data_IF_437001410327
#
_entry.id   IF_437001410327
#
_cell.length_a   1.000
_cell.length_b   1.000
_cell.length_c   1.000
_cell.angle_alpha   90.00
_cell.angle_beta   90.00
_cell.angle_gamma   90.00
#
_symmetry.space_group_name_H-M   'P 1'
#
loop_
_entity.id
_entity.type
_entity.pdbx_description
1 polymer ?
#
# COMPACT_ATOMS: atom_id res chain seq x y z
N UNK A 1 1.91 19.02 -3.56
CA UNK A 1 0.48 18.67 -2.51
C UNK A 1 -1.02 18.84 -3.15
N UNK A 2 -0.98 19.47 -4.05
CA UNK A 2 -2.22 19.86 -4.67
C UNK A 2 -2.33 18.16 -5.44
N UNK A 3 -1.63 18.28 -6.01
CA UNK A 3 -1.91 16.72 -7.65
C UNK A 3 -1.91 15.28 -6.40
N UNK A 4 -1.27 15.57 -5.20
CA UNK A 4 -1.46 13.88 -4.74
C UNK A 4 -2.89 14.61 -3.99
N UNK A 5 -3.43 14.90 -3.89
CA UNK A 5 -4.94 15.14 -2.91
C UNK A 5 -5.93 15.38 -4.39
N UNK A 6 -5.93 15.87 -5.48
CA UNK A 6 -6.33 15.44 -6.86
C UNK A 6 -6.54 13.40 -7.10
N UNK A 7 -5.01 13.24 -6.72
CA UNK A 7 -5.19 11.97 -7.06
C UNK A 7 -5.74 11.39 -5.80
N UNK A 8 -5.87 11.71 -4.96
CA UNK A 8 -6.51 10.95 -3.69
C UNK A 8 -8.43 11.25 -3.77
N UNK A 9 -8.42 11.93 -4.79
CA UNK A 9 -10.24 12.37 -5.09
C UNK A 9 -10.58 11.56 -6.25
N UNK A 10 -9.25 11.33 -6.94
CA UNK A 10 -9.77 10.67 -8.22
C UNK A 10 -10.04 9.16 -8.07
N UNK A 11 -9.00 8.11 -6.77
CA UNK A 11 -9.49 6.93 -6.91
C UNK A 11 -10.52 6.76 -5.82
N UNK A 12 -10.73 7.91 -5.20
CA UNK A 12 -11.96 7.24 -3.86
C UNK A 12 -13.41 7.48 -4.78
N UNK A 13 -13.58 7.77 -6.50
CA UNK A 13 -14.79 6.62 -7.03
C UNK A 13 -14.36 6.00 -7.95
N UNK A 14 -13.20 4.90 -7.92
CA UNK A 14 -13.28 3.81 -8.54
C UNK A 14 -13.43 2.30 -8.57
N UNK A 15 -13.86 2.33 -9.94
CA UNK A 15 -14.80 0.86 -9.85
C UNK A 15 -14.27 0.45 -10.68
N UNK A 16 -12.95 -0.11 -10.77
CA UNK A 16 -12.33 -0.46 -11.67
C UNK A 16 -12.37 -2.12 -11.18
N UNK A 17 -12.34 -3.00 -10.23
CA UNK A 17 -12.28 -4.24 -9.70
C UNK A 17 -13.53 -4.39 -8.69
N UNK A 18 -13.03 -6.06 -8.59
CA UNK A 18 -14.99 -6.59 -7.46
C UNK A 18 -14.85 -5.72 -6.12
N UNK A 19 -13.55 -5.23 -5.76
CA UNK A 19 -13.52 -4.22 -4.22
C UNK A 19 -13.98 -3.33 -4.28
N UNK A 20 -14.83 -2.86 -5.33
CA UNK A 20 -15.01 -1.09 -5.46
C UNK A 20 -16.04 -1.63 -3.98
N UNK A 21 -16.69 -0.27 -3.74
CA UNK A 21 -17.82 0.21 -2.98
C UNK A 21 -19.22 -0.41 -3.32
N UNK A 22 -19.39 0.36 -4.49
CA UNK A 22 -20.32 -0.09 -5.24
C UNK A 22 -21.39 -2.04 -5.04
N UNK A 23 -19.94 -2.55 -5.60
CA UNK A 23 -20.03 -3.85 -5.79
C UNK A 23 -19.78 -4.78 -4.87
N UNK A 24 -18.76 -4.57 -3.42
CA UNK A 24 -18.58 -5.33 -2.20
C UNK A 24 -19.19 -4.97 -0.80
N UNK A 25 -19.84 -3.71 -0.86
CA UNK A 25 -20.63 -3.30 0.12
C UNK A 25 -20.20 -3.13 1.43
N UNK A 26 -18.29 -2.60 0.80
CA UNK A 26 -17.40 -2.07 2.28
C UNK A 26 -17.69 -0.51 2.27
N UNK A 27 -17.23 0.30 2.78
CA UNK A 27 -17.59 1.28 3.93
C UNK A 27 -16.99 2.61 2.48
N UNK A 28 -15.59 2.47 1.81
CA UNK A 28 -14.89 3.78 0.99
C UNK A 28 -13.95 2.79 0.11
N UNK A 29 -13.04 3.91 -0.22
CA UNK A 29 -11.72 3.64 -0.33
C UNK A 29 -11.01 4.21 0.47
N UNK A 30 -10.18 3.14 1.23
CA UNK A 30 -8.93 4.20 1.87
C UNK A 30 -7.36 4.78 1.38
N UNK A 31 -7.94 5.92 1.83
CA UNK A 31 -6.90 7.20 0.79
C UNK A 31 -5.12 6.76 2.02
N UNK A 32 -4.64 7.39 0.75
CA UNK A 32 -3.12 7.40 1.69
C UNK A 32 -3.02 8.49 3.19
N UNK A 33 -2.38 8.63 3.59
CA UNK A 33 -1.95 9.49 4.71
C UNK A 33 -0.40 10.02 4.76
N UNK A 34 -0.35 11.22 5.81
CA UNK A 34 0.89 11.21 5.37
C UNK A 34 1.49 12.49 5.06
N UNK A 35 2.38 13.52 4.83
CA UNK A 35 3.11 14.10 3.90
C UNK A 35 3.39 13.62 2.16
N UNK A 36 3.75 14.67 1.87
CA UNK A 36 5.26 14.06 0.59
C UNK A 36 6.47 13.92 1.94
N UNK A 37 6.86 12.31 1.60
CA UNK A 37 8.06 12.30 2.36
C UNK A 37 8.85 11.84 1.75
N UNK A 38 10.30 11.59 1.82
CA UNK A 38 11.39 10.41 1.79
C UNK A 38 11.43 9.10 2.49
N UNK A 39 10.23 9.35 3.29
CA UNK A 39 9.92 7.42 3.71
C UNK A 39 8.53 7.21 3.62
N UNK A 40 8.51 6.31 2.71
CA UNK A 40 7.08 5.71 2.48
C UNK A 40 6.95 4.17 3.33
N UNK A 41 5.71 3.95 3.67
CA UNK A 41 5.70 2.78 4.10
C UNK A 41 4.25 2.29 3.23
N UNK A 42 4.62 0.98 2.81
CA UNK A 42 3.24 0.66 1.98
C UNK A 42 2.71 -1.17 2.56
N UNK A 43 1.89 -1.10 3.07
CA UNK A 43 0.79 -2.37 3.77
C UNK A 43 0.09 -2.85 1.80
N UNK A 44 -0.41 -4.30 2.58
CA UNK A 44 -1.45 -4.83 1.76
C UNK A 44 -2.56 -4.26 1.09
N UNK A 45 -3.23 -4.35 2.28
CA UNK A 45 -4.97 -3.60 1.93
C UNK A 45 -5.41 -3.42 3.40
N UNK A 46 -6.24 -2.30 3.49
CA UNK A 46 -7.32 -2.24 4.58
C UNK A 46 -7.76 -2.97 4.97
N UNK A 47 -7.49 -3.00 6.69
CA UNK A 47 -9.00 -3.87 7.73
C UNK A 47 -10.24 -3.40 7.77
N UNK A 48 -10.55 -3.83 8.68
CA UNK A 48 -12.09 -3.20 8.93
C UNK A 48 -11.84 -1.84 9.53
N UNK A 49 -11.31 -1.39 10.58
CA UNK A 49 -10.96 -0.29 11.08
C UNK A 49 -10.51 0.65 10.06
N UNK A 50 -9.48 0.08 9.27
CA UNK A 50 -9.54 0.82 8.26
C UNK A 50 -10.41 1.67 7.28
N UNK A 51 -11.32 0.68 7.09
CA UNK A 51 -12.64 0.68 6.13
C UNK A 51 -13.85 1.27 6.88
N UNK A 52 -13.53 1.91 7.92
CA UNK A 52 -14.38 2.24 8.76
C UNK A 52 -13.73 3.99 9.29
N UNK A 53 -12.99 3.83 9.55
CA UNK A 53 -12.02 5.24 9.33
C UNK A 53 -11.64 5.64 8.22
N UNK A 54 -11.67 5.34 7.05
CA UNK A 54 -10.76 5.60 5.80
C UNK A 54 -9.67 6.02 6.17
N UNK A 55 -8.93 5.60 6.53
CA UNK A 55 -7.07 6.18 6.97
C UNK A 55 -6.66 4.24 7.29
N UNK A 56 -5.51 4.28 6.77
CA UNK A 56 -4.54 3.36 6.65
C UNK A 56 -4.01 3.08 7.99
N UNK A 57 -3.77 2.13 8.04
CA UNK A 57 -2.99 1.60 9.50
C UNK A 57 -3.57 2.28 11.05
N UNK A 58 -5.15 2.51 11.02
CA UNK A 58 -5.44 2.75 12.38
C UNK A 58 -5.94 1.59 13.05
N UNK A 59 -6.17 0.35 13.30
CA UNK A 59 -6.41 -1.06 13.70
C UNK A 59 -4.89 -1.49 14.12
N UNK A 60 -5.50 -2.95 14.56
CA UNK A 60 -3.73 -3.28 15.63
C UNK A 60 -2.57 -3.41 14.91
N UNK A 61 -2.90 -3.42 13.83
CA UNK A 61 -1.40 -3.64 13.01
C UNK A 61 -1.08 -2.13 12.64
N UNK A 62 -1.41 -1.21 12.81
CA UNK A 62 -1.23 0.51 12.74
C UNK A 62 -0.45 0.81 14.19
N UNK A 63 -1.49 0.16 15.28
CA UNK A 63 -0.79 0.31 16.63
C UNK A 63 0.85 -0.10 16.79
N UNK A 64 0.88 -1.75 16.26
CA UNK A 64 1.77 -2.04 16.26
C UNK A 64 3.00 -1.17 15.56
N UNK A 65 2.69 -0.48 14.45
CA UNK A 65 3.65 0.33 13.45
C UNK A 65 3.83 1.47 14.05
N UNK A 66 2.96 1.84 15.12
CA UNK A 66 3.68 2.86 15.46
C UNK A 66 4.59 2.78 16.45
N UNK A 67 4.58 1.86 17.11
CA UNK A 67 5.10 1.18 18.14
C UNK A 67 6.72 1.14 17.20
N UNK A 68 6.97 0.43 16.18
CA UNK A 68 8.05 0.35 15.90
C UNK A 68 8.41 1.70 15.16
N UNK A 69 7.51 2.79 14.83
CA UNK A 69 8.17 4.02 14.10
C UNK A 69 8.67 4.75 15.69
N UNK A 70 8.24 4.67 16.61
CA UNK A 70 8.32 4.83 17.85
C UNK A 70 10.14 4.67 18.24
N UNK A 71 10.15 3.01 18.09
CA UNK A 71 11.59 2.70 18.72
C UNK A 71 12.85 3.12 17.66
N UNK A 72 12.47 3.38 16.09
CA UNK A 72 13.18 3.75 15.43
C UNK A 72 13.34 5.47 15.38
N UNK A 73 12.94 6.19 16.37
CA UNK A 73 12.55 7.73 16.27
C UNK A 73 11.92 8.20 15.54
N UNK A 74 10.88 7.54 14.43
CA UNK A 74 10.04 8.31 13.45
C UNK A 74 8.91 8.86 13.95
N UNK A 75 8.71 10.08 13.76
CA UNK A 75 7.41 10.23 13.77
C UNK A 75 6.48 10.13 12.68
N UNK A 76 5.19 9.56 13.10
CA UNK A 76 4.21 8.78 12.30
C UNK A 76 3.93 10.03 11.23
N UNK A 77 3.56 10.83 11.05
CA UNK A 77 3.21 12.12 10.62
C UNK A 77 3.96 13.10 9.81
N UNK A 78 5.13 12.30 9.86
CA UNK A 78 6.17 12.69 9.05
C UNK A 78 6.46 11.61 7.53
N UNK A 79 5.69 10.34 7.81
CA UNK A 79 5.57 9.71 6.86
C UNK A 79 4.53 9.56 5.89
N UNK A 80 4.94 9.05 4.86
CA UNK A 80 3.84 8.93 3.67
C UNK A 80 3.08 7.45 4.15
N UNK A 81 1.93 7.45 4.08
CA UNK A 81 1.76 5.46 4.47
C UNK A 81 0.47 5.08 3.13
N UNK A 82 0.79 3.81 2.71
CA UNK A 82 -0.55 3.67 2.09
C UNK A 82 -1.16 1.74 1.80
N UNK A 83 -1.61 1.75 1.41
CA UNK A 83 -1.45 0.17 1.27
C UNK A 83 -1.75 -0.56 -0.27
N UNK A 84 -0.96 -1.42 -1.01
CA UNK A 84 -0.80 -2.05 -2.37
C UNK A 84 -2.34 -1.69 -3.01
N UNK A 85 -3.28 -2.28 -2.21
CA UNK A 85 -4.98 -2.56 -2.51
C UNK A 85 -5.25 -1.17 -1.51
N UNK A 86 -6.71 -0.45 -2.62
CA UNK A 86 -7.26 1.05 -1.57
C UNK A 86 -8.42 0.70 -1.02
N UNK A 87 -8.85 -0.49 -1.35
CA UNK A 87 -10.12 -1.17 -0.64
C UNK A 87 -10.12 -2.51 -0.22
N UNK A 88 -10.99 -2.46 1.09
CA UNK A 88 -10.99 -3.67 2.03
C UNK A 88 -11.54 -5.10 1.22
N UNK A 89 -10.56 -6.04 1.33
CA UNK A 89 -10.71 -7.37 0.71
C UNK A 89 -11.59 -8.23 1.74
N UNK A 90 -12.66 -8.44 1.24
CA UNK A 90 -13.58 -9.25 2.39
C UNK A 90 -14.48 -10.29 1.66
N UNK A 91 -14.22 -11.47 2.52
CA UNK A 91 -15.45 -12.74 2.28
C UNK A 91 -16.64 -12.77 3.44
N UNK A 92 -17.25 -13.79 2.98
CA UNK A 92 -18.57 -14.02 3.95
C UNK A 92 -19.29 -12.89 4.46
N UNK A 93 -19.59 -12.10 3.35
CA UNK A 93 -20.58 -10.55 3.21
C UNK A 93 -20.17 -9.94 3.93
N UNK A 94 -19.02 -9.10 3.94
CA UNK A 94 -17.92 -8.36 4.89
C UNK A 94 -17.51 -8.57 6.02
N UNK A 95 -17.76 -9.58 6.69
CA UNK A 95 -17.86 -10.52 8.27
C UNK A 95 -16.06 -10.84 8.34
N UNK A 96 -15.45 -11.01 7.50
CA UNK A 96 -14.45 -11.17 7.50
C UNK A 96 -13.02 -10.95 6.57
N UNK A 97 -11.67 -10.38 6.95
CA UNK A 97 -10.40 -10.07 6.31
C UNK A 97 -10.28 -10.83 5.43
N UNK A 98 -9.76 -11.02 3.89
CA UNK A 98 -8.67 -12.09 3.03
C UNK A 98 -8.18 -11.58 2.43
N UNK A 99 -6.82 -12.38 1.88
CA UNK A 99 -5.48 -11.41 1.15
C UNK A 99 -6.46 -10.88 -0.10
N UNK A 100 -6.07 -10.09 -0.66
CA UNK A 100 -6.35 -9.91 -2.16
C UNK A 100 -6.07 -10.26 -3.10
N UNK A 101 -7.31 -10.93 -4.00
CA UNK A 101 -6.39 -11.39 -5.60
C UNK A 101 -5.62 -10.53 -6.23
N UNK A 102 -4.63 -11.23 -6.98
CA UNK A 102 -3.83 -10.92 -8.17
C UNK A 102 -4.63 -9.66 -8.99
N UNK A 103 -5.69 -10.31 -9.40
CA UNK A 103 -6.70 -9.23 -10.20
C UNK A 103 -6.97 -7.54 -9.47
N UNK A 104 -7.08 -7.89 -8.18
CA UNK A 104 -7.05 -7.01 -7.59
C UNK A 104 -6.37 -6.44 -7.15
N UNK A 105 -4.66 -6.52 -7.10
CA UNK A 105 -3.79 -5.93 -6.74
C UNK A 105 -3.21 -5.14 -8.10
N UNK A 106 -3.29 -5.79 -9.82
CA UNK A 106 -3.24 -5.82 -10.60
C UNK A 106 -3.64 -4.14 -10.66
N UNK A 107 -5.00 -4.32 -10.84
CA UNK A 107 -6.26 -3.33 -11.10
C UNK A 107 -5.81 -2.19 -10.10
N UNK A 108 -5.49 -2.31 -9.31
CA UNK A 108 -5.02 -1.40 -8.06
C UNK A 108 -3.76 -0.76 -7.99
N UNK A 109 -2.71 -1.54 -8.81
CA UNK A 109 -1.00 -1.04 -9.33
C UNK A 109 -0.72 0.82 -9.75
N UNK A 110 -2.27 0.29 -10.65
CA UNK A 110 -1.91 2.37 -11.34
C UNK A 110 -1.53 3.47 -10.74
N UNK A 111 -2.96 2.85 -9.64
CA UNK A 111 -2.67 3.86 -8.76
C UNK A 111 -1.59 4.30 -7.31
N UNK A 112 -1.17 2.86 -6.80
CA UNK A 112 0.08 3.08 -6.08
C UNK A 112 1.29 3.81 -6.94
N UNK A 113 1.60 3.69 -7.92
CA UNK A 113 2.55 3.50 -8.80
C UNK A 113 2.48 5.03 -8.68
N UNK A 114 0.91 6.10 -9.47
CA UNK A 114 0.91 7.14 -9.05
C UNK A 114 1.19 8.03 -7.64
N UNK A 115 0.90 7.03 -6.89
CA UNK A 115 1.10 7.82 -5.61
C UNK A 115 2.69 8.02 -5.23
N UNK A 116 3.43 7.20 -5.40
CA UNK A 116 4.92 6.77 -5.37
C UNK A 116 5.75 8.01 -6.38
N UNK A 117 5.22 8.28 -7.60
CA UNK A 117 5.58 9.16 -8.36
C UNK A 117 5.18 10.18 -7.99
N UNK A 118 4.41 10.87 -7.15
CA UNK A 118 4.10 11.99 -6.69
C UNK A 118 4.75 12.65 -5.36
N UNK A 119 5.25 11.30 -4.89
CA UNK A 119 5.34 11.34 -3.31
C UNK A 119 7.29 11.46 -3.80
N UNK A 120 7.26 10.91 -4.10
CA UNK A 120 9.16 10.55 -4.92
C UNK A 120 9.77 10.02 -3.51
N UNK A 121 9.27 9.12 -2.57
CA UNK A 121 10.16 8.79 -1.15
C UNK A 121 11.48 8.42 -1.65
N UNK A 122 12.45 8.11 -0.82
CA UNK A 122 13.91 7.88 -1.56
C UNK A 122 13.81 6.33 -0.48
N UNK A 123 13.53 6.04 0.44
CA UNK A 123 13.15 4.64 0.90
C UNK A 123 11.81 4.53 0.86
N UNK A 124 11.39 3.02 0.37
CA UNK A 124 10.04 2.09 0.35
C UNK A 124 9.85 0.99 1.44
N UNK A 125 9.53 1.22 2.38
CA UNK A 125 9.21 -0.02 3.05
C UNK A 125 7.73 -0.91 3.10
N UNK A 126 8.17 -1.91 2.78
CA UNK A 126 7.20 -3.29 2.44
C UNK A 126 6.61 -3.76 3.15
N UNK A 127 5.69 -4.13 3.88
CA UNK A 127 5.15 -4.48 5.20
C UNK A 127 4.03 -5.89 4.59
N UNK A 128 4.72 -6.98 4.55
CA UNK A 128 4.54 -8.38 4.27
C UNK A 128 4.59 -8.59 2.28
N UNK A 129 4.14 -9.95 2.11
CA UNK A 129 4.40 -10.32 0.59
C UNK A 129 3.39 -9.60 -0.20
N UNK A 130 2.43 -9.25 -0.29
CA UNK A 130 1.40 -8.68 -1.21
C UNK A 130 1.78 -7.66 -1.63
N UNK A 131 2.45 -6.37 -0.58
CA UNK A 131 3.20 -5.15 -0.85
C UNK A 131 4.55 -5.37 -1.46
N UNK A 132 5.15 -5.98 -1.25
CA UNK A 132 6.29 -6.38 -1.76
C UNK A 132 6.63 -6.71 -3.20
N UNK A 133 5.73 -8.07 -3.37
CA UNK A 133 5.22 -8.27 -4.56
C UNK A 133 4.63 -7.07 -5.58
N UNK A 134 3.73 -6.38 -5.34
CA UNK A 134 3.34 -4.86 -6.13
C UNK A 134 4.55 -3.96 -6.10
N UNK A 135 5.30 -3.73 -5.21
CA UNK A 135 6.18 -2.81 -5.30
C UNK A 135 7.47 -3.04 -6.37
N UNK A 136 7.78 -4.10 -5.87
CA UNK A 136 8.89 -4.90 -6.53
C UNK A 136 8.61 -5.72 -8.12
N UNK A 137 6.91 -5.92 -8.37
CA UNK A 137 7.32 -6.46 -9.75
C UNK A 137 7.32 -8.13 -9.53
N UNK A 138 7.24 -8.87 -8.17
CA UNK A 138 7.93 -10.42 -8.16
C UNK A 138 6.85 -10.91 -8.78
N UNK A 139 7.17 -11.98 -9.20
CA UNK A 139 6.23 -13.26 -9.29
C UNK A 139 5.86 -14.23 -8.25
N UNK A 140 4.57 -14.16 -8.03
CA UNK A 140 3.71 -14.57 -7.14
C UNK A 140 4.15 -16.08 -6.10
N UNK A 141 4.95 -16.86 -6.47
CA UNK A 141 5.83 -17.48 -5.78
C UNK A 141 7.06 -17.28 -4.97
N UNK A 142 7.62 -16.59 -5.03
CA UNK A 142 8.40 -15.83 -4.78
C UNK A 142 8.55 -15.82 -3.19
N UNK A 143 9.69 -16.21 -2.20
CA UNK A 143 9.59 -16.27 -1.17
C UNK A 143 10.25 -15.09 -0.40
N UNK A 144 8.88 -14.61 0.68
CA UNK A 144 9.28 -12.89 0.88
C UNK A 144 10.98 -13.05 1.96
N UNK A 145 10.91 -14.26 2.41
CA UNK A 145 12.06 -14.53 3.67
C UNK A 145 13.58 -14.40 3.18
N UNK A 146 13.75 -14.06 1.84
CA UNK A 146 14.84 -14.13 0.63
C UNK A 146 15.11 -12.69 0.72
N UNK A 147 14.17 -11.67 0.56
CA UNK A 147 13.66 -10.23 0.33
C UNK A 147 14.07 -9.20 1.99
N UNK A 148 13.64 -9.88 2.71
CA UNK A 148 13.36 -9.54 4.19
C UNK A 148 14.58 -8.74 5.23
N UNK A 149 14.49 -7.32 5.42
CA UNK A 149 16.02 -7.25 5.87
C UNK A 149 17.34 -7.07 4.79
N UNK A 150 17.23 -6.80 3.51
CA UNK A 150 17.84 -6.10 2.35
C UNK A 150 17.09 -5.07 2.11
N UNK A 151 17.83 -3.94 1.10
CA UNK A 151 17.66 -3.24 0.31
C UNK A 151 17.67 -3.57 -1.24
N UNK A 152 16.71 -3.10 -1.68
CA UNK A 152 16.45 -3.61 -3.48
C UNK A 152 16.33 -2.63 -3.43
N UNK A 153 17.40 -2.26 -4.76
CA UNK A 153 16.93 -1.02 -6.01
C UNK A 153 16.25 -1.22 -6.84
N UNK A 154 15.11 -0.79 -6.96
CA UNK A 154 14.26 -0.90 -8.44
C UNK A 154 13.43 0.43 -8.77
N UNK A 155 13.33 0.27 -10.23
CA UNK A 155 12.74 1.43 -10.96
C UNK A 155 11.19 0.93 -11.00
N UNK A 156 9.71 1.22 -10.87
CA UNK A 156 8.40 1.25 -10.96
C UNK A 156 8.37 1.18 -12.52
N UNK A 157 7.49 0.00 -13.03
CA UNK A 157 7.37 0.09 -14.66
C UNK A 157 5.83 0.51 -14.79
N UNK A 158 5.13 1.19 -15.52
CA UNK A 158 4.00 1.14 -16.15
C UNK A 158 3.49 0.01 -16.98
N UNK A 159 2.79 -1.12 -16.41
CA UNK A 159 2.52 -1.55 -17.45
C UNK A 159 2.30 -1.76 -18.17
N UNK A 160 1.20 -0.92 -18.93
CA UNK A 160 0.83 -0.18 -20.08
C UNK A 160 1.70 0.25 -21.18
N UNK A 161 2.99 0.51 -20.77
CA UNK A 161 3.91 1.20 -21.75
C UNK A 161 5.10 0.46 -21.48
N UNK A 162 6.26 0.38 -22.27
CA UNK A 162 7.67 0.66 -21.94
C UNK A 162 8.35 1.71 -21.79
N UNK A 163 7.49 2.35 -21.02
CA UNK A 163 8.08 3.33 -20.25
C UNK A 163 8.76 2.74 -18.94
N UNK A 164 9.73 3.02 -18.19
CA UNK A 164 9.94 3.42 -17.02
C UNK A 164 10.00 4.19 -16.72
N UNK A 165 9.49 4.51 -15.19
CA UNK A 165 9.77 5.23 -13.99
C UNK A 165 11.06 5.76 -13.65
N UNK A 166 11.53 6.68 -14.25
CA UNK A 166 13.18 7.05 -14.01
C UNK A 166 13.10 6.95 -12.84
N UNK A 167 12.97 7.77 -11.76
CA UNK A 167 13.29 7.32 -10.63
C UNK A 167 13.40 6.15 -9.82
N UNK A 168 15.03 5.32 -9.56
CA UNK A 168 15.19 5.29 -8.77
C UNK A 168 14.57 4.61 -7.23
N UNK A 169 14.04 3.90 -6.47
CA UNK A 169 13.92 3.35 -5.57
C UNK A 169 14.73 2.77 -4.76
N UNK A 170 14.70 2.75 -3.39
CA UNK A 170 15.18 1.78 -2.61
C UNK A 170 14.38 1.33 -1.54
N UNK A 171 13.54 -0.27 -1.95
CA UNK A 171 12.46 -0.80 -1.16
C UNK A 171 13.42 -1.75 -0.25
N UNK A 172 12.58 -1.76 0.69
CA UNK A 172 13.01 -2.49 2.23
C UNK A 172 12.15 -3.55 2.59
N UNK A 173 11.72 -4.52 2.24
CA UNK A 173 10.77 -5.55 2.38
C UNK A 173 10.68 -5.74 4.24
N UNK A 174 9.84 -6.02 4.70
CA UNK A 174 9.67 -6.51 6.31
C UNK A 174 8.36 -7.56 6.12
N UNK A 175 8.62 -8.14 7.38
CA UNK A 175 7.29 -9.06 7.66
C UNK A 175 6.23 -7.83 7.92
N UNK A 176 5.18 -8.29 7.97
CA UNK A 176 3.54 -8.00 8.20
C UNK A 176 3.30 -7.47 9.71
N UNK A 177 3.23 -6.51 10.37
CA UNK A 177 2.88 -6.32 11.19
C UNK A 177 2.26 -7.15 12.59
N UNK A 178 0.78 -7.48 11.82
CA UNK A 178 -0.16 -8.64 12.09
C UNK A 178 0.87 -9.83 12.88
N UNK A 179 1.92 -9.84 12.66
CA UNK A 179 2.98 -11.81 12.64
C UNK A 179 3.81 -11.21 13.95
N UNK A 180 3.60 -9.84 14.54
CA UNK A 180 5.14 -9.42 15.77
C UNK A 180 3.74 -9.23 17.08
#
# INVERSE_FOLDING_TARGET
MIELEQLKTEYSSCEICSLCPKKSGINGVVKSSGPVSSLAIIGEAPGADEDAAGEPFVGRAGKMLDKLLEGAKIKRHQVFITNAVKCRPTQNNGKKNRTPTVDECESCRPWLYKEIELVKPKVIVTLGKTSTESVLALPKNFALGEYVNKAHETHLRKEDSKEIITDMYTVVPCWHPSYL
#
